data_IF_845342027130
#
_entry.id   IF_845342027130
#
_cell.length_a   1.000
_cell.length_b   1.000
_cell.length_c   1.000
_cell.angle_alpha   90.00
_cell.angle_beta   90.00
_cell.angle_gamma   90.00
#
_symmetry.space_group_name_H-M   'P 1'
#
loop_
_entity.id
_entity.type
_entity.pdbx_description
1 polymer ?
#
# COMPACT_ATOMS: atom_id res chain seq x y z
N UNK A 1 -19.11 -24.17 -12.53
CA UNK A 1 -19.01 -23.96 -14.38
C UNK A 1 -17.28 -23.71 -14.11
N UNK A 2 -16.92 -24.78 -14.60
CA UNK A 2 -15.37 -24.08 -14.94
C UNK A 2 -15.52 -23.19 -16.68
N UNK A 3 -15.26 -22.26 -16.36
CA UNK A 3 -14.93 -21.47 -17.13
C UNK A 3 -13.97 -22.24 -18.50
N UNK A 4 -14.00 -22.19 -19.59
CA UNK A 4 -12.90 -22.80 -20.04
C UNK A 4 -12.04 -21.36 -20.43
N UNK A 5 -10.33 -21.78 -19.72
CA UNK A 5 -9.46 -20.52 -19.66
C UNK A 5 -8.63 -21.10 -20.49
N UNK A 6 -8.62 -20.35 -21.69
CA UNK A 6 -7.66 -20.14 -22.85
C UNK A 6 -6.50 -19.73 -22.27
N UNK A 7 -5.52 -20.38 -23.37
CA UNK A 7 -3.79 -20.17 -22.74
C UNK A 7 -4.04 -18.99 -23.97
N UNK A 8 -3.11 -18.35 -23.46
CA UNK A 8 -2.49 -16.64 -24.12
C UNK A 8 -1.45 -17.09 -24.32
N UNK A 9 -0.82 -16.86 -25.87
CA UNK A 9 0.42 -16.84 -26.53
C UNK A 9 1.21 -15.70 -26.24
N UNK A 10 2.29 -15.29 -26.39
CA UNK A 10 3.48 -14.09 -25.74
C UNK A 10 4.15 -14.11 -26.55
N UNK A 11 5.19 -13.19 -27.49
CA UNK A 11 6.39 -13.86 -27.98
C UNK A 11 7.30 -13.08 -27.37
N UNK A 12 8.58 -14.56 -26.93
CA UNK A 12 9.72 -13.63 -26.53
C UNK A 12 10.21 -13.22 -27.67
N UNK A 13 11.40 -12.16 -27.03
CA UNK A 13 12.20 -10.73 -27.32
C UNK A 13 13.47 -11.16 -26.56
N UNK A 14 14.24 -10.98 -27.79
CA UNK A 14 15.93 -10.62 -27.21
C UNK A 14 16.11 -9.19 -26.33
N UNK A 15 17.37 -9.10 -25.55
CA UNK A 15 17.70 -7.58 -25.30
C UNK A 15 17.43 -6.87 -26.14
N UNK A 16 17.65 -6.98 -27.42
CA UNK A 16 17.47 -6.11 -28.54
C UNK A 16 16.41 -5.44 -29.41
N UNK A 17 15.13 -6.54 -28.80
CA UNK A 17 13.62 -6.66 -29.42
C UNK A 17 13.79 -7.58 -30.52
N UNK A 18 14.60 -8.51 -31.13
CA UNK A 18 14.22 -8.83 -32.13
C UNK A 18 13.44 -10.50 -31.33
N UNK A 19 12.22 -10.95 -32.17
CA UNK A 19 11.70 -12.11 -31.67
C UNK A 19 12.66 -13.08 -31.80
N UNK A 20 12.52 -13.94 -30.36
CA UNK A 20 12.99 -15.58 -30.58
C UNK A 20 11.90 -16.88 -30.50
N UNK A 21 10.73 -16.77 -30.13
CA UNK A 21 10.16 -17.72 -30.20
C UNK A 21 8.64 -17.13 -29.80
N UNK A 22 7.70 -18.19 -29.17
CA UNK A 22 6.78 -17.68 -28.57
C UNK A 22 7.03 -18.25 -27.00
N UNK A 23 5.60 -18.05 -26.26
CA UNK A 23 5.45 -19.01 -25.03
C UNK A 23 4.05 -19.11 -24.84
N UNK A 24 3.91 -20.19 -24.21
CA UNK A 24 2.12 -20.47 -23.87
C UNK A 24 1.91 -19.96 -22.58
N UNK A 25 1.61 -18.83 -21.79
CA UNK A 25 1.31 -18.54 -20.88
C UNK A 25 -0.37 -19.42 -20.27
N UNK A 26 -0.13 -19.71 -18.93
CA UNK A 26 -1.06 -20.60 -18.26
C UNK A 26 -2.70 -19.95 -18.27
N UNK A 27 -3.49 -20.23 -19.01
CA UNK A 27 -4.84 -19.46 -18.91
C UNK A 27 -5.67 -19.57 -17.31
N UNK A 28 -5.07 -20.32 -16.48
CA UNK A 28 -5.71 -20.29 -14.83
C UNK A 28 -5.43 -19.07 -14.23
N UNK A 29 -3.99 -18.35 -14.76
CA UNK A 29 -3.50 -17.43 -14.10
C UNK A 29 -3.49 -16.52 -15.10
N UNK A 30 -3.53 -15.74 -16.13
CA UNK A 30 -3.55 -14.69 -17.14
C UNK A 30 -4.95 -14.84 -18.12
N UNK A 31 -5.68 -15.54 -18.56
CA UNK A 31 -6.78 -15.68 -18.89
C UNK A 31 -7.94 -15.45 -17.63
N UNK A 32 -7.53 -14.79 -16.33
CA UNK A 32 -8.58 -14.79 -15.77
C UNK A 32 -9.53 -13.55 -15.67
N UNK A 33 -10.97 -13.33 -16.03
CA UNK A 33 -11.35 -11.82 -15.86
C UNK A 33 -10.95 -10.69 -15.10
N UNK A 34 -10.48 -9.41 -14.81
CA UNK A 34 -9.98 -9.00 -14.42
C UNK A 34 -11.28 -8.23 -13.09
N UNK A 35 -10.75 -8.59 -12.33
CA UNK A 35 -11.87 -8.44 -10.89
C UNK A 35 -11.28 -6.91 -10.08
N UNK A 36 -11.75 -5.73 -10.70
CA UNK A 36 -11.29 -4.30 -10.14
C UNK A 36 -11.41 -3.79 -8.50
N UNK A 37 -12.46 -4.93 -7.71
CA UNK A 37 -12.92 -4.85 -6.40
C UNK A 37 -12.00 -5.87 -5.40
N UNK A 38 -11.59 -6.92 -6.31
CA UNK A 38 -10.67 -7.57 -5.33
C UNK A 38 -9.03 -7.13 -5.31
N UNK A 39 -9.05 -6.32 -6.47
CA UNK A 39 -7.53 -6.20 -6.92
C UNK A 39 -7.21 -4.51 -5.97
N UNK A 40 -8.78 -4.06 -5.85
CA UNK A 40 -8.75 -2.55 -4.57
C UNK A 40 -8.93 -2.61 -3.47
N UNK A 41 -9.22 -3.90 -2.74
CA UNK A 41 -9.30 -4.75 -1.15
C UNK A 41 -7.67 -4.88 -1.27
N UNK A 42 -7.04 -5.94 -2.15
CA UNK A 42 -5.35 -6.21 -1.73
C UNK A 42 -4.13 -4.79 -1.87
N UNK A 43 -4.87 -3.81 -2.66
CA UNK A 43 -3.96 -2.31 -2.78
C UNK A 43 -4.05 -1.90 -0.80
N UNK A 44 -5.36 -2.14 -0.63
CA UNK A 44 -5.71 -1.27 0.36
C UNK A 44 -4.81 -1.67 1.68
N UNK A 45 -5.50 -3.08 1.39
CA UNK A 45 -4.63 -4.14 2.61
C UNK A 45 -3.37 -3.72 3.07
N UNK A 46 -2.32 -3.45 1.53
CA UNK A 46 -0.75 -3.37 1.42
C UNK A 46 -0.47 -2.10 2.05
N UNK A 47 -1.33 -1.14 1.48
CA UNK A 47 -0.97 0.06 2.07
C UNK A 47 -1.26 0.65 3.57
N UNK A 48 -2.44 -0.33 4.11
CA UNK A 48 -2.74 -0.09 5.25
C UNK A 48 -1.36 -0.96 6.35
N UNK A 49 -0.97 -2.50 5.66
CA UNK A 49 -0.41 -2.93 6.65
C UNK A 49 1.16 -2.12 6.51
N UNK A 50 1.69 -1.37 5.77
CA UNK A 50 2.75 -0.57 5.55
C UNK A 50 2.37 0.41 6.25
N UNK A 51 1.38 1.23 7.21
CA UNK A 51 1.08 1.82 7.84
C UNK A 51 1.59 2.06 9.13
N UNK A 52 2.78 2.27 10.01
CA UNK A 52 3.24 2.89 11.53
C UNK A 52 2.52 2.46 12.53
N UNK A 53 1.47 3.39 11.83
CA UNK A 53 0.55 4.04 13.32
C UNK A 53 1.06 4.69 14.38
N UNK A 54 1.99 5.65 14.34
CA UNK A 54 2.77 6.27 15.58
C UNK A 54 2.38 7.33 16.02
N UNK A 55 1.07 7.93 14.70
CA UNK A 55 0.46 9.05 15.79
C UNK A 55 -0.06 8.90 17.15
N UNK A 56 0.62 10.27 17.91
CA UNK A 56 -0.18 9.72 19.02
C UNK A 56 -0.12 11.65 19.85
N UNK A 57 -1.30 12.04 20.39
CA UNK A 57 -1.77 12.40 21.47
C UNK A 57 -1.77 12.40 22.71
N UNK A 58 -1.28 13.27 23.91
CA UNK A 58 -1.50 13.08 25.07
C UNK A 58 -2.92 13.84 25.38
N UNK A 59 -3.66 12.95 26.29
CA UNK A 59 -4.61 13.37 27.59
C UNK A 59 -4.05 14.17 28.24
N UNK A 60 -5.77 14.34 28.82
CA UNK A 60 -5.48 15.58 29.88
C UNK A 60 -4.61 14.63 31.26
N UNK A 61 -4.84 13.37 31.22
CA UNK A 61 -3.37 12.35 32.64
C UNK A 61 -2.51 12.51 31.85
N UNK A 62 -2.25 12.34 30.73
CA UNK A 62 -0.66 12.23 30.29
C UNK A 62 -0.30 14.09 30.21
N UNK A 63 -0.37 14.55 30.03
CA UNK A 63 -0.08 16.40 30.19
C UNK A 63 0.76 16.18 31.25
N UNK A 64 1.98 16.76 31.54
CA UNK A 64 3.07 17.19 32.34
C UNK A 64 1.98 18.09 33.39
N UNK A 65 2.12 18.97 34.96
CA UNK A 65 1.96 19.77 35.46
C UNK A 65 0.32 19.55 36.17
N UNK A 66 -0.10 20.81 36.46
CA UNK A 66 -1.13 20.62 37.07
C UNK A 66 -1.99 20.16 38.23
N UNK A 67 -1.01 20.12 38.99
CA UNK A 67 -1.57 18.91 40.02
C UNK A 67 -2.60 20.74 41.36
N UNK A 68 -2.35 21.76 41.09
CA UNK A 68 -2.69 22.27 41.72
C UNK A 68 -3.76 22.93 41.24
N UNK A 69 -5.09 23.24 41.98
CA UNK A 69 -6.18 24.10 41.33
C UNK A 69 -6.19 25.21 40.95
N UNK A 70 -6.36 25.62 39.55
CA UNK A 70 -5.92 27.15 39.25
C UNK A 70 -6.61 28.47 40.05
N UNK A 71 -7.80 28.53 40.33
CA UNK A 71 -8.36 29.45 41.62
C UNK A 71 -9.58 28.70 42.37
N UNK A 72 -9.69 29.41 43.28
CA UNK A 72 -10.95 29.07 44.17
C UNK A 72 -12.29 28.87 43.77
N UNK A 73 -13.17 27.51 44.10
CA UNK A 73 -13.83 27.68 43.41
C UNK A 73 -15.27 28.54 43.49
N UNK A 74 -15.23 30.05 44.29
CA UNK A 74 -16.49 31.02 44.14
C UNK A 74 -15.63 32.38 44.24
N UNK A 75 -16.01 33.31 43.93
CA UNK A 75 -15.61 34.69 44.27
C UNK A 75 -14.53 35.45 43.78
N UNK A 76 -14.06 34.72 42.62
CA UNK A 76 -13.14 34.97 41.43
C UNK A 76 -13.69 35.84 40.15
N UNK A 77 -15.05 35.77 39.83
CA UNK A 77 -15.52 36.33 38.73
C UNK A 77 -15.26 35.40 37.68
N UNK A 78 -14.30 34.06 37.52
CA UNK A 78 -13.80 33.36 36.37
C UNK A 78 -15.10 32.03 36.45
N UNK A 79 -15.08 31.50 34.85
CA UNK A 79 -15.22 30.34 35.33
C UNK A 79 -14.42 29.17 35.85
N UNK A 80 -15.21 28.32 36.23
CA UNK A 80 -14.80 26.90 37.56
C UNK A 80 -13.96 26.46 36.79
N UNK A 81 -12.92 26.01 36.87
CA UNK A 81 -11.68 24.95 36.51
C UNK A 81 -10.77 24.21 37.71
N UNK A 82 -10.93 23.17 37.28
CA UNK A 82 -9.92 21.80 38.60
C UNK A 82 -8.59 22.02 37.85
N UNK A 83 -8.25 22.08 36.80
CA UNK A 83 -6.76 21.80 36.25
C UNK A 83 -6.59 22.53 35.04
N UNK A 84 -4.97 23.19 35.15
CA UNK A 84 -4.67 23.73 33.68
C UNK A 84 -4.54 22.79 32.47
N UNK A 85 -4.58 21.13 32.71
CA UNK A 85 -4.21 20.57 31.84
C UNK A 85 -5.66 19.88 31.53
N UNK A 86 -6.74 20.80 31.02
CA UNK A 86 -8.15 20.68 31.09
C UNK A 86 -7.71 20.69 29.08
N UNK A 87 -8.78 20.56 28.28
CA UNK A 87 -8.37 20.76 26.57
C UNK A 87 -9.03 21.90 26.68
N UNK A 88 -9.51 23.01 27.49
CA UNK A 88 -9.87 24.16 27.78
C UNK A 88 -8.89 25.07 27.66
N UNK A 89 -7.93 24.46 27.92
CA UNK A 89 -6.70 25.48 27.97
C UNK A 89 -5.50 25.54 27.18
N UNK A 90 -5.20 26.44 26.54
CA UNK A 90 -3.74 26.38 26.24
C UNK A 90 -2.39 25.97 26.98
N UNK A 91 -1.93 24.63 25.70
CA UNK A 91 -1.51 23.49 26.82
C UNK A 91 -2.02 22.45 27.24
N UNK A 92 -2.93 22.32 27.07
CA UNK A 92 -3.62 21.36 27.98
C UNK A 92 -3.62 19.98 26.69
N UNK A 93 -4.60 18.88 27.68
CA UNK A 93 -4.56 17.28 27.05
C UNK A 93 -5.47 17.52 25.83
N UNK A 94 -5.66 16.88 24.88
CA UNK A 94 -6.17 16.79 23.69
C UNK A 94 -7.52 15.80 23.81
N UNK A 95 -8.66 16.06 23.75
CA UNK A 95 -9.59 15.56 23.89
C UNK A 95 -9.96 14.23 22.85
N UNK A 96 -10.21 13.07 22.47
CA UNK A 96 -10.21 11.12 21.37
C UNK A 96 -8.97 12.07 20.56
N UNK A 97 -7.96 12.59 20.78
CA UNK A 97 -6.11 12.43 19.67
C UNK A 97 -6.26 11.04 19.60
N UNK A 98 -5.31 11.12 18.53
CA UNK A 98 -4.56 9.93 17.81
C UNK A 98 -3.74 9.10 18.94
N UNK A 99 -4.07 7.67 18.93
CA UNK A 99 -3.22 6.86 19.65
C UNK A 99 -2.51 6.09 18.75
N UNK A 100 -1.44 5.42 19.32
CA UNK A 100 -0.55 4.29 18.57
C UNK A 100 -2.00 3.22 18.41
N UNK A 101 -1.93 2.73 17.13
CA UNK A 101 -2.35 1.40 16.53
C UNK A 101 -1.97 0.78 15.31
N UNK A 102 -2.13 -0.14 15.43
CA UNK A 102 -1.87 -0.79 14.32
C UNK A 102 -3.39 -1.04 13.14
N UNK A 103 -2.71 -0.91 11.95
CA UNK A 103 -4.25 -0.76 11.15
C UNK A 103 -4.13 -1.90 10.09
N UNK A 104 -3.05 -2.87 10.71
CA UNK A 104 -2.78 -4.28 9.86
C UNK A 104 -4.64 -4.49 9.76
N UNK A 105 -4.37 -4.99 8.39
CA UNK A 105 -5.75 -5.71 7.67
C UNK A 105 -5.66 -6.81 7.12
N UNK A 106 -6.92 -8.05 7.89
CA UNK A 106 -6.60 -9.44 6.79
C UNK A 106 -7.41 -9.39 5.25
N UNK A 107 -6.88 -10.10 4.96
CA UNK A 107 -7.53 -10.88 3.46
C UNK A 107 -7.45 -12.38 3.53
N UNK A 108 -8.14 -12.65 3.21
CA UNK A 108 -8.40 -14.54 2.89
C UNK A 108 -7.16 -14.30 1.91
N UNK A 109 -6.74 -15.71 1.98
CA UNK A 109 -5.36 -15.96 0.76
C UNK A 109 -5.98 -16.10 -0.87
N UNK A 110 -7.50 -17.01 -0.67
CA UNK A 110 -8.27 -16.64 -2.11
C UNK A 110 -8.21 -15.60 -2.42
N UNK A 111 -8.59 -14.45 -1.78
CA UNK A 111 -9.08 -13.24 -2.34
C UNK A 111 -7.41 -12.72 -2.87
N UNK A 112 -6.10 -13.28 -2.32
CA UNK A 112 -4.85 -12.06 -2.20
C UNK A 112 -4.54 -12.96 -3.59
N UNK A 113 -4.76 -14.31 -4.12
CA UNK A 113 -4.22 -14.67 -4.95
C UNK A 113 -5.54 -14.57 -5.99
N UNK A 114 -6.40 -14.01 -6.12
CA UNK A 114 -7.55 -13.76 -7.08
C UNK A 114 -6.95 -12.48 -7.96
N UNK A 115 -6.56 -11.42 -6.77
CA UNK A 115 -6.46 -10.10 -7.21
C UNK A 115 -5.34 -10.00 -7.67
N UNK A 116 -3.79 -10.53 -7.70
CA UNK A 116 -2.49 -11.41 -8.23
C UNK A 116 -2.97 -11.73 -9.73
N UNK A 117 -3.65 -12.57 -10.08
CA UNK A 117 -4.16 -13.34 -11.06
C UNK A 117 -5.12 -12.21 -11.70
N UNK A 118 -5.93 -11.28 -11.43
CA UNK A 118 -6.50 -10.49 -11.80
C UNK A 118 -5.58 -9.46 -12.48
N UNK A 119 -4.44 -8.65 -11.67
CA UNK A 119 -3.65 -8.07 -12.27
C UNK A 119 -2.86 -8.25 -13.16
N UNK A 120 -2.53 -9.79 -13.49
CA UNK A 120 -1.85 -9.94 -14.38
C UNK A 120 -2.45 -9.81 -15.94
N UNK A 121 -3.54 -10.56 -15.50
CA UNK A 121 -4.30 -10.74 -16.70
C UNK A 121 -5.13 -9.00 -17.42
N UNK A 122 -4.71 -8.12 -16.51
CA UNK A 122 -5.49 -6.85 -16.98
C UNK A 122 -4.23 -6.61 -17.22
N UNK A 123 -2.49 -6.89 -17.35
CA UNK A 123 -1.19 -6.51 -17.68
C UNK A 123 -1.18 -6.93 -18.61
N UNK A 124 -1.34 -7.89 -19.44
CA UNK A 124 -0.94 -9.09 -20.17
C UNK A 124 -0.73 -8.23 -21.93
N UNK A 125 -1.42 -7.23 -21.81
CA UNK A 125 -1.32 -6.89 -23.37
C UNK A 125 -0.17 -5.74 -23.44
N UNK A 126 0.27 -5.43 -22.14
CA UNK A 126 1.51 -4.79 -21.90
C UNK A 126 2.17 -5.16 -21.31
N UNK A 127 2.51 -6.65 -21.09
CA UNK A 127 3.61 -7.41 -21.05
C UNK A 127 4.57 -7.65 -22.16
N UNK A 128 5.85 -6.98 -21.66
CA UNK A 128 7.01 -7.84 -22.81
C UNK A 128 7.58 -8.41 -21.92
N UNK A 129 7.73 -9.77 -22.71
CA UNK A 129 8.51 -11.10 -22.39
C UNK A 129 9.93 -11.23 -22.89
N UNK A 130 10.81 -10.99 -21.98
CA UNK A 130 12.51 -11.35 -22.85
C UNK A 130 13.10 -12.48 -21.81
N UNK A 131 13.72 -13.32 -22.99
CA UNK A 131 14.40 -14.52 -22.79
C UNK A 131 15.22 -14.49 -21.48
N UNK A 132 16.17 -13.86 -21.64
CA UNK A 132 17.37 -13.78 -20.15
C UNK A 132 17.91 -12.23 -21.04
N UNK A 133 18.88 -11.62 -19.38
CA UNK A 133 19.66 -10.63 -20.11
C UNK A 133 21.41 -11.10 -18.99
N UNK A 134 21.89 -12.52 -19.74
CA UNK A 134 23.39 -12.98 -19.46
C UNK A 134 23.47 -12.13 -20.80
N UNK A 135 23.54 -11.72 -21.91
CA UNK A 135 24.52 -10.82 -22.22
C UNK A 135 25.09 -9.16 -21.59
N UNK A 136 24.15 -8.80 -20.74
CA UNK A 136 24.88 -7.93 -20.19
C UNK A 136 25.70 -8.29 -19.04
N UNK A 137 27.26 -8.02 -19.42
CA UNK A 137 28.44 -8.18 -18.60
C UNK A 137 28.40 -7.26 -17.20
N UNK A 138 28.14 -6.39 -17.69
CA UNK A 138 28.18 -5.06 -16.52
C UNK A 138 26.89 -4.43 -15.87
N UNK A 139 26.44 -4.44 -14.74
CA UNK A 139 25.34 -3.50 -14.24
C UNK A 139 25.46 -2.52 -14.21
N UNK A 140 25.67 -1.71 -15.68
CA UNK A 140 25.45 0.17 -16.23
C UNK A 140 24.14 0.06 -16.22
N UNK A 141 23.31 1.29 -15.72
CA UNK A 141 21.95 1.64 -16.26
C UNK A 141 22.07 2.42 -17.01
N UNK A 142 23.22 2.93 -18.29
CA UNK A 142 23.07 3.10 -19.58
C UNK A 142 22.45 2.34 -20.30
N UNK A 143 23.34 0.90 -19.95
CA UNK A 143 23.17 -0.47 -20.79
C UNK A 143 21.31 -0.61 -20.52
N UNK A 144 20.65 -0.82 -19.62
CA UNK A 144 19.49 -1.03 -19.37
C UNK A 144 18.74 0.13 -19.47
N UNK A 145 19.06 1.22 -19.79
CA UNK A 145 18.16 2.38 -20.84
C UNK A 145 18.61 2.45 -22.12
N UNK A 146 19.11 1.55 -22.51
CA UNK A 146 19.09 1.01 -24.33
C UNK A 146 18.85 0.28 -24.51
N UNK A 147 18.46 -0.88 -23.01
CA UNK A 147 17.74 -2.10 -23.72
C UNK A 147 16.32 -1.98 -23.48
N UNK A 148 15.79 -0.94 -22.67
CA UNK A 148 14.41 -0.63 -22.26
C UNK A 148 13.63 0.61 -23.62
N UNK A 149 14.85 0.99 -23.97
CA UNK A 149 14.40 1.71 -25.32
C UNK A 149 14.30 0.60 -26.23
N UNK A 150 15.15 -0.16 -26.31
CA UNK A 150 15.00 -1.09 -28.16
C UNK A 150 13.57 -1.86 -28.21
N UNK A 151 13.48 -2.32 -26.54
CA UNK A 151 11.99 -2.88 -26.21
C UNK A 151 10.58 -2.52 -26.21
N UNK A 152 10.99 -1.07 -26.61
CA UNK A 152 9.60 0.72 -26.32
C UNK A 152 9.09 -0.18 -25.15
N UNK A 153 9.76 0.09 -23.98
CA UNK A 153 9.03 -0.64 -22.79
C UNK A 153 9.33 0.88 -21.89
#
# INVERSE_FOLDING_TARGET
MTKNVENKTVKILSTQGAELGSMNLEGEVFGVEPNTHVMYLALKRQLNNARAGLACAKTRAEVSGGGKKPWKQKGTGRARAGSLRSPLFRGGGVIFGPKPRSFETALPQKARKLALKSALSAKLEAMIVVKDFSEISEPKTKVMAKVLKDLNA
#
